data_IF_385464407998
#
_entry.id   IF_385464407998
#
_cell.length_a   1.000
_cell.length_b   1.000
_cell.length_c   1.000
_cell.angle_alpha   90.00
_cell.angle_beta   90.00
_cell.angle_gamma   90.00
#
_symmetry.space_group_name_H-M   'P 1'
#
loop_
_entity.id
_entity.type
_entity.pdbx_description
1 polymer ?
#
# COMPACT_ATOMS: atom_id res chain seq x y z
N UNK A 1 7.25 -28.22 -10.61
CA UNK A 1 6.41 -26.59 -10.45
C UNK A 1 5.42 -26.58 -10.64
N UNK A 2 5.02 -25.94 -9.53
CA UNK A 2 3.38 -25.95 -9.37
C UNK A 2 3.02 -24.60 -10.53
N UNK A 3 2.02 -24.59 -10.63
CA UNK A 3 1.06 -23.55 -11.68
C UNK A 3 1.44 -21.93 -11.20
N UNK A 4 1.84 -21.92 -9.73
CA UNK A 4 1.94 -20.47 -8.55
C UNK A 4 3.15 -20.61 -8.89
N UNK A 5 4.57 -21.27 -9.63
CA UNK A 5 5.41 -21.00 -9.36
C UNK A 5 5.71 -20.19 -10.98
N UNK A 6 5.27 -19.71 -11.53
CA UNK A 6 4.64 -19.59 -12.84
C UNK A 6 4.54 -17.68 -12.87
N UNK A 7 5.25 -16.82 -13.59
CA UNK A 7 4.49 -15.70 -13.91
C UNK A 7 3.27 -15.77 -15.11
N UNK A 8 2.44 -14.85 -14.05
CA UNK A 8 1.20 -14.65 -15.41
C UNK A 8 1.88 -13.91 -16.72
N UNK A 9 1.36 -14.50 -17.85
CA UNK A 9 1.63 -14.08 -18.96
C UNK A 9 0.89 -12.71 -19.26
N UNK A 10 1.41 -11.76 -19.98
CA UNK A 10 1.23 -10.43 -19.93
C UNK A 10 -0.40 -10.62 -20.92
N UNK A 11 -0.84 -11.09 -22.02
CA UNK A 11 -2.09 -11.13 -21.96
C UNK A 11 -3.19 -11.38 -20.64
N UNK A 12 -3.03 -12.14 -19.76
CA UNK A 12 -3.21 -12.38 -18.35
C UNK A 12 -3.41 -10.93 -17.28
N UNK A 13 -2.38 -10.16 -17.53
CA UNK A 13 -1.96 -9.29 -16.99
C UNK A 13 -3.19 -8.26 -17.39
N UNK A 14 -2.81 -7.94 -18.61
CA UNK A 14 -3.56 -6.51 -19.07
C UNK A 14 -4.85 -7.05 -19.19
N UNK A 15 -5.38 -8.19 -19.63
CA UNK A 15 -7.06 -8.54 -18.89
C UNK A 15 -7.67 -8.22 -18.14
N UNK A 16 -6.41 -8.40 -17.15
CA UNK A 16 -7.05 -7.94 -15.18
C UNK A 16 -7.07 -6.65 -15.31
N UNK A 17 -6.16 -5.86 -15.89
CA UNK A 17 -5.70 -4.12 -15.46
C UNK A 17 -7.15 -3.61 -16.24
N UNK A 18 -7.71 -4.09 -17.60
CA UNK A 18 -8.85 -3.63 -18.17
C UNK A 18 -10.25 -4.50 -17.15
N UNK A 19 -9.94 -5.29 -16.65
CA UNK A 19 -11.27 -5.47 -15.58
C UNK A 19 -11.49 -5.11 -14.29
N UNK A 20 -10.00 -4.64 -13.57
CA UNK A 20 -10.37 -3.56 -12.68
C UNK A 20 -10.63 -2.39 -12.75
N UNK A 21 -10.07 -2.11 -14.28
CA UNK A 21 -10.53 -0.43 -14.68
C UNK A 21 -12.02 -0.49 -15.08
N UNK A 22 -12.98 -1.32 -15.12
CA UNK A 22 -14.08 -1.72 -15.27
C UNK A 22 -14.90 -1.36 -13.75
N UNK A 23 -14.54 -1.68 -12.74
CA UNK A 23 -14.67 -1.58 -11.58
C UNK A 23 -14.22 -0.49 -10.81
N UNK A 24 -13.64 0.52 -11.52
CA UNK A 24 -13.29 2.19 -10.49
C UNK A 24 -11.65 2.05 -10.24
N UNK A 25 -10.96 0.85 -10.53
CA UNK A 25 -9.29 0.47 -10.02
C UNK A 25 -8.55 1.18 -11.27
N UNK A 26 -7.69 1.52 -11.03
CA UNK A 26 -6.85 2.00 -11.73
C UNK A 26 -5.19 1.20 -11.47
N UNK A 27 -5.13 0.16 -12.44
CA UNK A 27 -4.37 -0.77 -12.35
C UNK A 27 -2.84 -0.46 -12.95
N UNK A 28 -2.05 -0.43 -12.16
CA UNK A 28 -0.22 0.00 -13.36
C UNK A 28 0.45 -1.56 -13.14
N UNK A 29 1.14 -2.04 -14.41
CA UNK A 29 2.13 -2.93 -14.42
C UNK A 29 3.45 -2.22 -14.36
N UNK A 30 4.28 -2.85 -13.70
CA UNK A 30 5.84 -2.32 -13.60
C UNK A 30 6.78 -3.84 -13.94
N UNK A 31 8.17 -3.51 -14.43
CA UNK A 31 8.84 -4.45 -14.40
C UNK A 31 9.74 -5.20 -13.06
N UNK A 32 9.78 -4.23 -12.07
CA UNK A 32 10.41 -4.41 -10.64
C UNK A 32 10.37 -3.36 -9.16
N UNK A 33 10.67 -4.40 -8.93
CA UNK A 33 10.11 -3.68 -7.56
C UNK A 33 10.57 -2.17 -7.37
N UNK A 34 11.23 -1.91 -7.55
CA UNK A 34 12.11 -0.37 -7.85
C UNK A 34 11.03 0.36 -8.38
N UNK A 35 10.43 0.31 -9.24
CA UNK A 35 9.43 0.96 -10.46
C UNK A 35 8.17 0.62 -9.19
N UNK A 36 7.76 -0.38 -8.99
CA UNK A 36 6.20 -0.07 -7.88
C UNK A 36 6.67 0.65 -6.82
N UNK A 37 8.08 0.47 -6.15
CA UNK A 37 8.01 1.16 -4.86
C UNK A 37 8.36 2.90 -5.68
N UNK A 38 8.17 3.25 -6.64
CA UNK A 38 8.50 4.78 -7.12
C UNK A 38 7.35 5.14 -7.22
N UNK A 39 6.78 4.32 -8.42
CA UNK A 39 4.79 4.71 -8.73
C UNK A 39 4.32 5.37 -7.56
N UNK A 40 4.16 4.32 -6.61
CA UNK A 40 3.37 4.68 -5.50
C UNK A 40 3.83 5.89 -4.75
N UNK A 41 4.93 6.04 -4.50
CA UNK A 41 6.04 7.23 -3.89
C UNK A 41 5.80 8.87 -4.53
N UNK A 42 5.58 8.59 -6.00
CA UNK A 42 5.12 9.26 -6.98
C UNK A 42 3.69 9.65 -6.57
N UNK A 43 2.88 8.65 -6.96
CA UNK A 43 1.61 8.87 -7.17
C UNK A 43 0.81 9.40 -5.43
N UNK A 44 1.13 9.06 -4.69
CA UNK A 44 0.71 9.41 -3.33
C UNK A 44 1.48 10.63 -2.99
N UNK A 45 0.54 11.94 -2.70
CA UNK A 45 0.94 13.22 -1.98
C UNK A 45 1.38 13.28 -0.86
N UNK A 46 2.22 14.23 -0.72
CA UNK A 46 2.92 14.52 0.14
C UNK A 46 2.00 14.66 1.18
N UNK A 47 2.77 14.91 2.76
CA UNK A 47 1.80 15.28 4.34
C UNK A 47 0.48 14.05 3.73
N UNK A 48 -0.04 13.46 3.47
CA UNK A 48 -1.10 12.27 3.38
C UNK A 48 -0.73 11.32 4.62
N UNK A 49 -1.88 10.73 5.03
CA UNK A 49 -2.19 10.43 6.02
C UNK A 49 -2.37 8.66 5.35
N UNK A 50 -1.14 7.96 5.66
CA UNK A 50 -0.61 6.42 5.06
C UNK A 50 -1.05 5.12 6.08
N UNK A 51 -1.65 4.23 5.92
CA UNK A 51 -1.83 3.20 6.59
C UNK A 51 -1.34 1.78 5.82
N UNK A 52 0.24 1.33 6.11
CA UNK A 52 0.46 -0.11 5.54
C UNK A 52 -0.25 -0.95 6.28
N UNK A 53 -0.44 -1.26 7.67
CA UNK A 53 -0.95 -2.61 8.25
C UNK A 53 0.57 -3.36 8.54
N UNK A 54 0.42 -4.53 8.12
CA UNK A 54 0.90 -6.18 8.00
C UNK A 54 1.35 -6.29 6.88
N UNK A 55 1.75 -5.40 6.28
CA UNK A 55 1.27 -6.18 4.65
C UNK A 55 2.99 -6.61 3.72
N UNK A 56 2.77 -7.61 3.93
CA UNK A 56 4.46 -8.43 3.57
C UNK A 56 4.84 -8.18 2.34
N UNK A 57 3.42 -7.63 0.93
CA UNK A 57 4.05 -6.81 -0.08
C UNK A 57 4.63 -5.70 -0.16
N UNK A 58 4.42 -5.02 0.77
CA UNK A 58 4.78 -3.37 0.79
C UNK A 58 6.27 -3.61 1.55
N UNK A 59 6.38 -4.37 2.50
CA UNK A 59 8.06 -4.94 3.45
C UNK A 59 8.78 -5.42 1.89
N UNK A 60 8.45 -6.20 1.63
CA UNK A 60 8.95 -6.97 -0.29
C UNK A 60 9.87 -5.85 -1.15
N UNK A 61 8.91 -5.01 -1.33
CA UNK A 61 9.26 -3.76 -2.40
C UNK A 61 10.11 -2.68 -1.64
N UNK A 62 10.28 -2.69 -0.05
CA UNK A 62 10.68 -1.30 0.62
C UNK A 62 9.77 -0.22 0.71
N UNK A 63 8.43 -0.22 0.72
CA UNK A 63 7.84 0.54 0.53
C UNK A 63 7.62 0.94 2.47
N UNK A 64 7.37 0.12 2.99
CA UNK A 64 7.05 0.21 4.25
C UNK A 64 7.86 0.96 5.25
N UNK A 65 9.19 1.02 4.79
CA UNK A 65 10.83 1.57 5.22
C UNK A 65 10.76 3.06 5.29
N UNK A 66 9.96 2.96 3.73
CA UNK A 66 9.71 4.85 3.37
C UNK A 66 9.00 5.56 3.62
N UNK A 67 7.80 4.98 4.10
CA UNK A 67 6.54 5.47 4.50
C UNK A 67 6.62 5.73 6.16
N UNK A 68 7.37 4.47 6.92
CA UNK A 68 6.82 4.54 7.96
C UNK A 68 7.93 5.35 9.31
N UNK A 69 9.24 5.60 8.50
CA UNK A 69 10.31 6.24 8.65
C UNK A 69 9.80 7.62 9.20
N UNK A 70 10.74 8.06 10.41
CA UNK A 70 10.56 9.55 10.91
C UNK A 70 10.80 10.49 10.67
N UNK A 71 11.02 10.31 9.28
CA UNK A 71 11.17 11.42 8.99
C UNK A 71 10.66 11.00 7.34
N UNK A 72 9.26 10.87 7.28
CA UNK A 72 8.93 10.13 6.21
C UNK A 72 7.99 11.50 5.25
N UNK A 73 7.45 11.78 4.20
CA UNK A 73 6.83 12.85 3.52
C UNK A 73 5.46 12.42 3.95
N UNK A 74 5.06 11.00 4.30
CA UNK A 74 4.21 10.88 4.79
C UNK A 74 3.58 10.80 6.16
N UNK A 75 2.24 11.03 6.70
CA UNK A 75 1.68 10.66 7.99
C UNK A 75 1.65 9.52 7.71
N UNK A 76 2.49 8.60 9.02
CA UNK A 76 2.78 7.15 9.08
C UNK A 76 1.19 6.80 9.80
N UNK A 77 0.18 5.98 9.73
CA UNK A 77 -0.84 5.81 10.51
C UNK A 77 -1.12 4.64 11.35
N UNK A 78 -0.07 3.45 10.85
CA UNK A 78 0.17 2.17 11.92
C UNK A 78 0.75 2.76 12.85
N UNK A 79 1.93 3.58 12.82
CA UNK A 79 2.26 3.83 14.18
C UNK A 79 1.43 4.45 15.06
N UNK A 80 1.22 5.54 14.66
CA UNK A 80 -0.01 6.45 15.73
C UNK A 80 -1.26 5.54 16.19
N UNK A 81 -1.60 4.83 15.51
CA UNK A 81 -2.67 3.47 16.11
C UNK A 81 -1.87 2.35 16.36
N UNK A 82 -1.08 2.21 17.12
CA UNK A 82 -0.46 1.52 18.03
C UNK A 82 0.54 1.49 19.10
N UNK A 83 0.65 3.27 18.90
CA UNK A 83 1.03 4.04 20.29
C UNK A 83 -0.13 4.22 20.96
N UNK A 84 -1.24 4.53 20.58
CA UNK A 84 -2.85 4.98 20.91
C UNK A 84 -3.48 3.80 22.39
N UNK A 85 -3.91 4.48 22.95
CA UNK A 85 -4.52 3.96 24.16
C UNK A 85 -6.23 3.61 23.74
N UNK A 86 -6.33 2.15 23.76
CA UNK A 86 -7.52 1.78 23.54
C UNK A 86 -8.94 1.75 24.36
N UNK A 87 -8.32 2.77 25.74
CA UNK A 87 -9.27 2.69 26.57
C UNK A 87 -9.84 4.07 26.63
N UNK A 88 -8.98 4.86 26.48
CA UNK A 88 -8.88 6.28 26.04
C UNK A 88 -9.42 6.90 24.91
N UNK A 89 -8.86 6.41 23.64
CA UNK A 89 -8.80 6.87 22.99
C UNK A 89 -9.50 6.15 21.28
N UNK A 90 -10.35 5.61 21.83
CA UNK A 90 -10.94 4.64 20.38
C UNK A 90 -11.73 5.41 19.60
N UNK A 91 -12.45 6.02 20.15
CA UNK A 91 -13.03 7.12 18.89
C UNK A 91 -11.84 7.76 17.73
N UNK A 92 -10.90 8.26 18.06
CA UNK A 92 -9.74 8.58 17.22
C UNK A 92 -9.14 7.22 16.50
N UNK A 93 -8.66 5.56 17.20
CA UNK A 93 -8.63 4.71 16.73
C UNK A 93 -9.60 4.27 15.48
N UNK A 94 -11.27 4.55 16.06
CA UNK A 94 -11.84 3.91 14.77
C UNK A 94 -11.61 5.10 13.44
N UNK A 95 -11.60 6.45 13.57
CA UNK A 95 -11.02 7.40 12.60
C UNK A 95 -9.75 6.89 12.27
N UNK A 96 -9.02 6.53 12.36
CA UNK A 96 -7.88 6.33 11.45
C UNK A 96 -7.79 5.05 11.37
N UNK A 97 -8.15 3.71 11.21
CA UNK A 97 -8.69 2.50 11.30
C UNK A 97 -9.47 2.43 9.99
N UNK A 98 -10.85 3.42 10.16
CA UNK A 98 -12.02 3.24 9.51
C UNK A 98 -11.86 4.25 8.42
N UNK A 99 -11.14 5.01 8.55
CA UNK A 99 -10.75 5.82 7.14
C UNK A 99 -10.25 5.41 5.96
N UNK A 100 -11.22 5.66 4.63
CA UNK A 100 -10.56 4.91 3.14
C UNK A 100 -9.26 5.47 2.76
#
# INVERSE_FOLDING_TARGET
MSKWDQLANKETIDNTIEALKKNGIDARFVGNREEAKRLVLEFVPDGSEVMTMTSTTLETIGLSGEINRKKSKFKPVRDKLYAMDRTTQTQEMNRLGAAP
#
